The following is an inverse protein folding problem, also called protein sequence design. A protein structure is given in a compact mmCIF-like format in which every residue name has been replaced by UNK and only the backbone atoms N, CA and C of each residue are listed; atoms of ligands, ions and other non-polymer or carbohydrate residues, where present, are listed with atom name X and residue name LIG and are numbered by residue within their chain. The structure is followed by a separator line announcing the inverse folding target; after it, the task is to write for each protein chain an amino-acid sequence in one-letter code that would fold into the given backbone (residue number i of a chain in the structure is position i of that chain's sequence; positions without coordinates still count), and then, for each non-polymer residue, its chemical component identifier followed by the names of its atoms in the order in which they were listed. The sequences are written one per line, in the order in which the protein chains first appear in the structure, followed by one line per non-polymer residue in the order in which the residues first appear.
data_IF_713715044119
#
_entry.id   IF_713715044119
#
_cell.length_a   1.000
_cell.length_b   1.000
_cell.length_c   1.000
_cell.angle_alpha   90.00
_cell.angle_beta   90.00
_cell.angle_gamma   90.00
#
_symmetry.space_group_name_H-M   'P 1'
#
loop_
_entity.id
_entity.type
_entity.pdbx_description
1 polymer ?
#
# COMPACT_ATOMS: atom_id res chain seq x y z
N UNK A 1 -1.06 -15.10 -7.26
CA UNK A 1 -1.67 -15.52 -7.88
C UNK A 1 -3.04 -14.27 -7.48
N UNK A 2 -3.71 -13.75 -8.23
CA UNK A 2 -4.78 -12.50 -8.14
C UNK A 2 -5.77 -13.65 -8.58
N UNK A 3 -6.70 -13.21 -7.10
CA UNK A 3 -8.08 -14.41 -7.72
C UNK A 3 -8.57 -14.17 -8.88
N UNK A 4 -9.64 -15.33 -9.29
CA UNK A 4 -10.48 -15.10 -9.83
C UNK A 4 -11.16 -13.42 -10.21
N UNK A 5 -11.41 -13.07 -11.22
CA UNK A 5 -12.21 -11.77 -11.19
C UNK A 5 -13.50 -11.70 -10.48
N UNK A 6 -14.35 -12.72 -10.70
CA UNK A 6 -15.81 -12.84 -10.36
C UNK A 6 -15.71 -13.58 -8.72
N UNK A 7 -14.69 -13.86 -7.85
CA UNK A 7 -14.11 -13.86 -6.88
C UNK A 7 -14.10 -12.83 -5.95
N UNK A 8 -12.72 -12.16 -6.69
CA UNK A 8 -12.83 -11.02 -5.89
C UNK A 8 -13.76 -10.04 -6.05
N UNK A 9 -14.63 -10.11 -6.77
CA UNK A 9 -15.90 -9.23 -6.70
C UNK A 9 -17.02 -9.49 -6.11
N UNK A 10 -17.15 -10.65 -5.74
CA UNK A 10 -17.86 -11.50 -4.51
C UNK A 10 -17.13 -10.81 -3.10
N UNK A 11 -16.01 -10.90 -2.90
CA UNK A 11 -15.73 -10.83 -1.60
C UNK A 11 -15.60 -9.11 -1.31
N UNK A 12 -15.31 -8.43 -2.56
CA UNK A 12 -15.57 -6.68 -1.91
C UNK A 12 -17.33 -6.54 -1.85
N UNK A 13 -17.81 -6.97 -2.57
CA UNK A 13 -19.67 -7.11 -1.88
C UNK A 13 -19.95 -7.68 -0.28
N UNK A 14 -19.58 -8.35 -0.36
CA UNK A 14 -19.43 -8.97 1.14
C UNK A 14 -18.55 -8.40 2.34
N UNK A 15 -17.75 -8.14 1.84
CA UNK A 15 -16.53 -6.89 2.87
C UNK A 15 -17.54 -5.51 2.92
N UNK A 16 -18.70 -5.14 2.37
CA UNK A 16 -19.30 -3.65 2.09
C UNK A 16 -19.46 -2.92 1.13
N UNK A 17 -18.88 -2.87 0.01
CA UNK A 17 -18.67 -2.20 -1.48
C UNK A 17 -20.24 -2.56 -1.91
N UNK A 18 -20.65 -1.65 -2.43
CA UNK A 18 -21.70 -1.83 -3.26
C UNK A 18 -21.52 -2.43 -4.68
N UNK A 19 -22.16 -3.01 -5.27
CA UNK A 19 -21.32 -4.10 -6.68
C UNK A 19 -20.79 -3.14 -7.63
N UNK A 20 -21.05 -1.70 -8.01
CA UNK A 20 -20.45 -1.13 -9.21
C UNK A 20 -19.38 -0.45 -8.40
N UNK A 21 -19.25 0.05 -7.13
CA UNK A 21 -17.31 -0.06 -6.55
C UNK A 21 -16.70 -1.21 -6.57
N UNK A 22 -17.72 -2.46 -6.16
CA UNK A 22 -16.53 -3.47 -6.66
C UNK A 22 -16.05 -4.30 -7.59
N UNK A 23 -17.05 -3.80 -8.75
CA UNK A 23 -16.50 -4.00 -10.05
C UNK A 23 -15.65 -3.04 -10.31
N UNK A 24 -15.35 -1.58 -9.79
CA UNK A 24 -14.39 -0.67 -10.22
C UNK A 24 -13.37 -1.17 -9.45
N UNK A 25 -12.78 -1.44 -8.35
CA UNK A 25 -11.94 -1.99 -7.64
C UNK A 25 -11.25 -2.65 -8.19
N UNK A 26 -12.39 -4.12 -8.68
CA UNK A 26 -11.84 -5.07 -9.37
C UNK A 26 -11.09 -4.97 -10.86
N UNK A 27 -11.65 -4.29 -11.63
CA UNK A 27 -11.04 -3.42 -12.77
C UNK A 27 -9.63 -2.52 -12.45
N UNK A 28 -9.69 -2.23 -11.78
CA UNK A 28 -8.06 -1.47 -11.16
C UNK A 28 -7.12 -2.15 -10.67
N UNK A 29 -7.54 -3.22 -9.42
CA UNK A 29 -6.72 -4.35 -9.68
C UNK A 29 -6.40 -5.15 -10.63
N UNK A 30 -6.72 -5.31 -11.71
CA UNK A 30 -6.28 -6.13 -12.94
C UNK A 30 -5.95 -5.10 -13.54
N UNK A 31 -5.74 -4.10 -13.71
CA UNK A 31 -4.80 -3.38 -14.73
C UNK A 31 -3.12 -2.95 -13.98
N UNK A 32 -3.21 -2.37 -12.37
CA UNK A 32 -2.03 -2.79 -11.66
C UNK A 32 -1.41 -4.34 -11.48
N UNK A 33 -2.10 -5.29 -11.58
CA UNK A 33 -1.67 -6.49 -12.05
C UNK A 33 -0.84 -6.64 -13.35
N UNK A 34 -1.69 -6.42 -14.58
CA UNK A 34 -1.31 -6.38 -15.93
C UNK A 34 0.01 -5.83 -16.23
N UNK A 35 0.57 -4.63 -15.07
CA UNK A 35 1.81 -3.92 -15.42
C UNK A 35 2.41 -4.09 -14.02
N UNK A 36 2.36 -4.97 -12.98
CA UNK A 36 3.24 -6.00 -12.65
C UNK A 36 3.96 -6.86 -13.33
N UNK A 37 3.30 -7.82 -14.02
CA UNK A 37 3.70 -8.88 -15.28
C UNK A 37 4.53 -8.38 -16.41
N UNK A 38 4.31 -7.14 -16.70
CA UNK A 38 5.01 -7.18 -18.00
C UNK A 38 6.66 -6.02 -17.60
N UNK A 39 7.26 -6.74 -16.64
CA UNK A 39 8.63 -6.61 -16.65
C UNK A 39 9.46 -7.37 -16.05
N UNK A 40 9.82 -8.24 -16.62
CA UNK A 40 11.04 -8.94 -16.82
C UNK A 40 11.06 -9.73 -18.06
N UNK A 41 11.61 -9.51 -19.13
CA UNK A 41 11.93 -10.34 -20.23
C UNK A 41 13.48 -10.90 -19.97
N UNK A 42 13.49 -12.03 -19.54
CA UNK A 42 14.67 -13.21 -19.87
C UNK A 42 14.73 -13.85 -18.30
N UNK A 43 13.81 -15.38 -18.97
CA UNK A 43 13.71 -16.56 -17.69
C UNK A 43 13.24 -16.49 -17.17
N UNK A 44 12.44 -17.33 -17.49
CA UNK A 44 11.01 -18.24 -16.79
C UNK A 44 11.50 -19.60 -16.32
N UNK A 45 12.00 -19.48 -14.78
CA UNK A 45 12.03 -21.14 -14.12
C UNK A 45 10.32 -21.47 -13.43
N UNK A 46 10.46 -22.45 -13.60
CA UNK A 46 9.06 -23.03 -12.96
C UNK A 46 8.69 -22.99 -11.17
N UNK A 47 7.67 -21.99 -10.88
CA UNK A 47 6.78 -22.04 -9.98
C UNK A 47 6.96 -20.36 -9.28
N UNK A 48 5.37 -19.56 -9.99
CA UNK A 48 5.18 -18.40 -9.65
C UNK A 48 5.09 -18.13 -8.47
N UNK A 49 5.41 -16.99 -8.16
CA UNK A 49 5.91 -16.60 -7.25
C UNK A 49 4.43 -15.28 -6.46
N UNK A 50 3.91 -15.78 -5.30
CA UNK A 50 2.26 -15.26 -4.70
C UNK A 50 2.40 -13.36 -4.87
N UNK A 51 1.76 -13.09 -5.68
CA UNK A 51 1.65 -11.72 -5.54
C UNK A 51 0.04 -11.55 -5.12
N UNK A 52 -0.13 -10.86 -3.97
CA UNK A 52 -1.49 -10.16 -3.27
C UNK A 52 -2.03 -8.63 -3.52
N UNK A 53 -3.12 -8.93 -3.64
CA UNK A 53 -4.18 -7.80 -4.57
C UNK A 53 -4.75 -7.47 -3.03
N UNK A 54 -4.95 -5.81 -2.70
CA UNK A 54 -5.25 -4.76 -1.82
C UNK A 54 -6.35 -3.91 -2.37
N UNK A 55 -7.29 -3.90 -1.42
CA UNK A 55 -7.98 -2.37 -1.59
C UNK A 55 -8.08 -2.11 -0.32
N UNK A 56 -8.21 -0.68 -0.60
CA UNK A 56 -7.69 0.09 1.06
C UNK A 56 -8.83 1.00 0.75
N UNK A 57 -9.48 1.63 1.46
CA UNK A 57 -10.92 2.84 1.30
C UNK A 57 -10.16 4.11 1.34
N UNK A 58 -10.54 4.92 1.20
CA UNK A 58 -10.22 6.40 1.77
C UNK A 58 -11.38 6.27 2.65
N UNK A 59 -11.35 7.45 3.63
CA UNK A 59 -12.23 7.99 4.96
C UNK A 59 -12.62 9.43 4.41
N UNK A 60 -13.71 9.94 5.35
CA UNK A 60 -14.07 11.47 5.33
C UNK A 60 -14.16 11.18 7.20
N UNK A 61 -14.07 12.26 7.42
CA UNK A 61 -14.61 12.89 9.00
C UNK A 61 -15.72 13.68 8.86
N UNK A 62 -16.41 12.61 9.35
CA UNK A 62 -18.29 13.26 9.62
C UNK A 62 -18.43 14.15 11.01
N UNK A 63 -17.61 14.16 11.81
CA UNK A 63 -17.66 14.99 13.33
C UNK A 63 -16.59 14.86 14.06
N UNK A 64 -15.88 15.98 14.76
CA UNK A 64 -14.74 15.95 15.40
C UNK A 64 -13.56 16.14 14.70
N UNK A 65 -13.30 17.07 13.82
CA UNK A 65 -12.42 17.73 12.97
C UNK A 65 -11.35 18.19 13.88
N UNK A 66 -9.91 18.34 13.99
CA UNK A 66 -8.78 18.40 14.59
C UNK A 66 -8.93 18.40 16.34
N UNK A 67 -9.63 17.29 16.57
CA UNK A 67 -9.69 16.93 18.07
C UNK A 67 -9.32 16.15 18.71
N UNK A 68 -8.43 15.07 17.34
CA UNK A 68 -7.88 13.56 17.07
C UNK A 68 -6.61 14.19 17.84
N UNK A 69 -5.35 15.04 17.35
CA UNK A 69 -4.10 15.40 17.82
C UNK A 69 -4.63 15.61 19.34
N UNK A 70 -5.12 16.35 20.11
CA UNK A 70 -5.83 16.72 20.98
C UNK A 70 -6.32 15.78 22.25
N UNK A 71 -6.44 14.47 21.82
CA UNK A 71 -6.85 13.27 22.56
C UNK A 71 -8.49 13.49 22.37
N UNK A 72 -8.90 14.08 21.66
CA UNK A 72 -10.31 13.97 21.52
C UNK A 72 -11.10 12.91 20.27
N UNK A 73 -12.38 12.58 20.29
CA UNK A 73 -13.04 11.92 19.57
C UNK A 73 -13.68 12.41 18.21
N UNK A 74 -13.15 11.55 16.85
CA UNK A 74 -13.81 11.82 15.94
C UNK A 74 -14.71 10.75 15.33
N UNK A 75 -15.54 10.92 14.55
CA UNK A 75 -16.57 9.96 13.86
C UNK A 75 -15.96 10.30 12.46
N UNK A 76 -15.38 8.87 11.97
CA UNK A 76 -15.13 8.67 10.72
C UNK A 76 -15.93 7.63 9.81
N UNK A 77 -15.93 7.79 8.50
CA UNK A 77 -16.31 6.76 7.71
C UNK A 77 -15.82 6.32 6.41
N UNK A 78 -15.21 4.92 6.16
CA UNK A 78 -14.96 4.51 4.89
C UNK A 78 -15.82 4.86 3.94
N UNK A 79 -14.33 5.24 2.54
CA UNK A 79 -16.06 5.54 1.27
C UNK A 79 -15.47 4.27 0.56
N UNK A 80 -16.53 4.02 -0.27
CA UNK A 80 -16.55 3.03 -1.38
C UNK A 80 -15.31 3.24 -2.43
N UNK A 81 -15.33 4.32 -2.20
CA UNK A 81 -13.80 4.95 -3.35
C UNK A 81 -12.61 4.66 -2.56
N UNK A 82 -11.21 4.21 -3.63
CA UNK A 82 -10.24 3.85 -2.73
C UNK A 82 -8.67 3.74 -3.69
N UNK A 83 -8.08 2.91 -2.59
CA UNK A 83 -6.58 2.56 -3.73
C UNK A 83 -6.57 0.77 -3.77
N UNK A 84 -6.32 0.75 -4.81
CA UNK A 84 -6.16 -0.83 -5.69
C UNK A 84 -5.26 -1.14 -5.95
N UNK A 85 -4.01 -2.09 -5.31
CA UNK A 85 -3.32 -2.15 -5.49
C UNK A 85 -2.64 -3.41 -5.65
N UNK A 86 -1.75 -4.12 -6.13
CA UNK A 86 -0.95 -5.06 -6.03
C UNK A 86 0.70 -5.39 -5.69
N UNK A 87 1.18 -6.39 -4.75
CA UNK A 87 2.50 -6.39 -4.85
C UNK A 87 2.51 -7.57 -5.08
N UNK A 88 3.85 -7.70 -6.16
CA UNK A 88 4.81 -8.87 -6.47
C UNK A 88 6.46 -8.87 -6.38
N UNK A 89 6.66 -10.04 -6.33
CA UNK A 89 8.40 -9.92 -6.12
C UNK A 89 9.32 -9.22 -7.53
N UNK A 90 9.91 -8.80 -7.45
CA UNK A 90 10.64 -7.91 -8.21
C UNK A 90 12.17 -8.81 -8.62
N UNK A 91 12.79 -8.89 -9.23
CA UNK A 91 13.88 -9.46 -9.90
C UNK A 91 15.44 -9.32 -9.08
N UNK A 92 15.52 -7.96 -9.08
CA UNK A 92 16.20 -6.36 -8.68
C UNK A 92 16.26 -6.60 -7.60
N UNK A 93 17.17 -6.51 -6.16
CA UNK A 93 17.04 -6.02 -5.10
C UNK A 93 16.49 -4.35 -4.42
N UNK A 94 15.26 -3.79 -5.11
CA UNK A 94 14.92 -2.71 -5.25
C UNK A 94 13.86 -2.69 -4.73
N UNK A 95 12.89 -2.09 -4.40
CA UNK A 95 11.13 -1.58 -4.23
C UNK A 95 11.15 -1.08 -5.67
N UNK A 96 10.20 -1.04 -6.33
CA UNK A 96 9.46 -0.31 -7.30
C UNK A 96 8.04 0.17 -7.14
N UNK A 97 7.64 1.31 -7.45
CA UNK A 97 6.48 1.60 -7.13
C UNK A 97 5.93 2.14 -8.80
N UNK A 98 4.88 1.97 -9.03
CA UNK A 98 3.98 2.32 -10.20
C UNK A 98 2.68 3.05 -10.03
N UNK A 99 2.75 4.11 -10.17
CA UNK A 99 0.81 4.43 -10.25
C UNK A 99 0.63 4.22 -11.67
N UNK A 100 -0.25 3.17 -11.71
CA UNK A 100 -0.89 2.97 -13.08
C UNK A 100 -1.70 3.84 -13.72
N UNK A 101 -2.78 4.95 -13.02
CA UNK A 101 -3.58 5.91 -13.61
C UNK A 101 -2.78 6.56 -14.49
N UNK A 102 -1.21 7.13 -14.15
CA UNK A 102 -0.52 8.58 -14.90
C UNK A 102 0.60 7.85 -15.91
N UNK A 103 0.84 5.90 -14.88
CA UNK A 103 2.27 5.53 -15.73
C UNK A 103 3.20 5.88 -15.04
N UNK A 104 3.42 6.61 -14.31
CA UNK A 104 4.75 7.36 -13.08
C UNK A 104 5.20 6.09 -12.59
N UNK A 105 6.39 5.82 -12.57
CA UNK A 105 7.51 4.61 -11.72
C UNK A 105 8.24 5.30 -11.20
N UNK A 106 8.71 4.87 -9.66
CA UNK A 106 9.89 5.18 -9.03
C UNK A 106 10.44 3.75 -8.30
N UNK A 107 12.03 3.62 -8.67
CA UNK A 107 12.82 2.75 -7.97
C UNK A 107 13.14 3.67 -6.95
N UNK A 108 13.15 2.00 -6.10
CA UNK A 108 13.89 2.81 -4.61
C UNK A 108 15.25 1.70 -4.00
N UNK A 109 16.07 1.82 -4.45
CA UNK A 109 17.06 0.69 -3.95
C UNK A 109 17.03 0.47 -2.55
N UNK A 110 17.36 -0.62 -1.87
CA UNK A 110 17.69 -1.09 -0.38
C UNK A 110 18.65 -0.96 0.37
N UNK A 111 19.64 -0.16 -0.24
CA UNK A 111 21.50 0.31 -0.14
C UNK A 111 21.63 1.99 -0.04
N UNK A 112 20.08 3.06 -0.10
CA UNK A 112 19.87 4.30 -0.70
C UNK A 112 18.55 4.87 -0.29
N UNK A 113 18.65 6.22 0.84
CA UNK A 113 18.01 6.73 0.65
C UNK A 113 16.91 6.63 -0.25
N UNK A 114 16.03 7.28 0.19
CA UNK A 114 14.70 7.31 -1.12
C UNK A 114 14.56 8.89 -1.13
N UNK A 115 15.04 8.82 -2.12
CA UNK A 115 14.40 10.36 -3.39
C UNK A 115 12.80 10.16 -4.07
N UNK A 116 12.05 11.24 -3.53
CA UNK A 116 10.97 11.03 -4.24
C UNK A 116 11.18 11.82 -5.42
N UNK A 117 12.02 12.22 -6.01
CA UNK A 117 12.67 12.72 -7.10
C UNK A 117 11.80 14.43 -7.23
N UNK A 118 12.05 15.03 -8.22
CA UNK A 118 12.24 16.67 -8.58
C UNK A 118 10.65 16.80 -8.40
N UNK A 119 9.91 16.20 -8.63
CA UNK A 119 8.11 16.10 -9.03
C UNK A 119 7.10 16.35 -8.12
N UNK A 120 8.10 15.20 -6.95
CA UNK A 120 7.71 14.98 -5.80
C UNK A 120 5.91 14.03 -5.82
N UNK A 121 5.84 13.39 -6.91
CA UNK A 121 4.81 12.32 -7.12
C UNK A 121 5.13 10.94 -6.42
N UNK A 122 6.31 10.95 -6.18
CA UNK A 122 6.02 9.72 -5.00
C UNK A 122 6.85 10.33 -3.47
N UNK A 123 6.34 11.16 -3.26
CA UNK A 123 6.62 11.69 -1.73
C UNK A 123 6.41 10.89 -0.81
N UNK A 124 5.17 10.40 -0.45
CA UNK A 124 4.58 9.85 0.32
C UNK A 124 5.26 7.87 0.19
N UNK A 125 5.37 7.46 -0.92
CA UNK A 125 6.14 6.39 -0.84
C UNK A 125 7.67 6.32 -0.65
N UNK A 126 8.76 7.61 -0.56
CA UNK A 126 9.63 7.96 -0.40
C UNK A 126 10.18 8.18 1.21
N UNK A 127 8.70 8.99 1.66
CA UNK A 127 8.69 9.37 3.24
C UNK A 127 8.16 8.03 3.73
N UNK A 128 7.41 6.99 3.34
CA UNK A 128 7.10 5.57 3.90
C UNK A 128 7.92 4.82 3.74
N UNK A 129 9.31 4.61 3.07
CA UNK A 129 9.86 3.58 3.12
C UNK A 129 11.69 4.05 3.73
N UNK A 130 11.93 5.52 3.63
CA UNK A 130 12.69 6.27 4.69
C UNK A 130 12.52 5.91 6.13
N UNK A 131 10.97 5.69 6.43
CA UNK A 131 10.62 5.61 7.64
C UNK A 131 10.41 4.29 8.39
N UNK A 132 10.15 2.99 7.22
CA UNK A 132 9.82 1.73 7.75
C UNK A 132 11.25 0.86 7.33
N UNK A 133 12.32 1.66 6.97
CA UNK A 133 13.46 1.02 6.67
C UNK A 133 14.30 1.62 7.85
N UNK A 134 14.40 2.56 8.30
CA UNK A 134 14.96 2.58 9.58
C UNK A 134 14.37 2.21 10.80
N UNK A 135 13.06 1.88 10.90
CA UNK A 135 12.53 1.07 11.84
C UNK A 135 12.75 -0.45 12.20
N UNK A 136 12.34 -1.26 10.91
CA UNK A 136 12.77 -2.84 10.18
C UNK A 136 14.62 -2.65 10.62
N UNK A 137 15.25 -2.12 10.68
CA UNK A 137 16.64 -1.42 10.70
C UNK A 137 17.30 -2.13 11.95
N UNK A 138 16.35 -0.74 13.25
CA UNK A 138 16.12 -1.25 14.36
C UNK A 138 15.73 -2.98 14.64
N UNK A 139 14.78 -3.07 14.46
CA UNK A 139 14.21 -4.31 15.11
C UNK A 139 15.34 -5.52 14.48
N UNK A 140 16.54 -5.36 13.46
CA UNK A 140 17.11 -6.31 12.70
C UNK A 140 16.42 -7.07 11.85
N UNK A 141 15.29 -6.55 11.36
CA UNK A 141 14.23 -7.04 10.19
C UNK A 141 15.07 -6.27 8.79
N UNK A 142 15.57 -7.47 7.96
CA UNK A 142 16.56 -7.33 6.68
C UNK A 142 14.95 -7.13 5.40
N UNK A 143 15.39 -6.50 4.62
CA UNK A 143 14.44 -6.46 3.53
C UNK A 143 15.37 -7.76 2.39
N UNK A 144 14.71 -9.13 2.41
CA UNK A 144 15.18 -9.99 1.05
C UNK A 144 14.74 -9.77 0.21
N UNK A 145 15.35 -9.40 -0.78
CA UNK A 145 14.77 -9.68 -2.74
C UNK A 145 13.84 -8.17 -2.84
N UNK A 146 13.28 -8.12 -4.06
CA UNK A 146 12.57 -7.09 -4.75
C UNK A 146 11.49 -7.26 -4.17
N UNK A 147 10.69 -6.00 -4.49
CA UNK A 147 9.09 -5.78 -4.64
C UNK A 147 8.73 -4.71 -5.39
N UNK A 148 7.61 -5.05 -6.25
CA UNK A 148 6.86 -4.46 -7.15
C UNK A 148 5.84 -3.85 -6.59
N UNK A 149 5.28 -2.59 -6.12
CA UNK A 149 3.68 -2.42 -5.77
C UNK A 149 2.88 -1.53 -7.16
N UNK A 150 2.24 -2.22 -7.79
CA UNK A 150 1.63 -1.52 -8.72
C UNK A 150 0.38 -0.40 -7.79
N UNK A 151 -0.61 0.76 -8.29
CA UNK A 151 -1.48 0.72 -7.39
C UNK A 151 -2.09 2.13 -8.45
N UNK A 152 -3.79 1.71 -8.09
CA UNK A 152 -4.98 2.74 -9.34
C UNK A 152 -5.91 3.81 -7.69
N UNK A 153 -6.30 4.50 -7.81
CA UNK A 153 -6.72 5.25 -6.88
C UNK A 153 -8.69 5.59 -7.72
N UNK A 154 -9.12 5.22 -7.11
CA UNK A 154 -10.57 5.81 -7.52
C UNK A 154 -11.20 7.52 -6.84
N UNK A 155 -9.98 7.40 -5.65
CA UNK A 155 -10.18 8.98 -4.85
C UNK A 155 -10.15 10.04 -5.78
N UNK A 156 -11.05 11.10 -5.70
CA UNK A 156 -10.98 12.38 -6.23
C UNK A 156 -10.13 12.94 -5.45
N UNK A 157 -9.31 13.97 -7.15
CA UNK A 157 -8.04 14.65 -6.24
C UNK A 157 -8.55 15.36 -5.39
N UNK A 158 -7.66 15.86 -4.44
CA UNK A 158 -7.91 16.94 -3.50
C UNK A 158 -8.92 16.88 -2.86
N UNK A 159 -9.76 16.17 -2.60
CA UNK A 159 -11.26 16.16 -1.68
C UNK A 159 -11.05 16.27 -0.38
N UNK A 160 -10.19 16.26 0.46
CA UNK A 160 -9.77 16.00 2.27
C UNK A 160 -10.28 14.23 2.37
N UNK A 161 -10.15 13.25 1.31
CA UNK A 161 -10.52 12.07 1.69
C UNK A 161 -9.48 10.99 2.13
N UNK A 162 -8.86 11.89 2.97
CA UNK A 162 -6.99 11.30 3.12
C UNK A 162 -6.77 10.01 1.99
N UNK A 163 -6.47 10.59 0.34
CA UNK A 163 -6.15 10.08 -0.30
C UNK A 163 -4.26 9.67 0.45
N UNK A 164 -3.29 10.71 1.00
CA UNK A 164 -2.55 10.20 1.15
C UNK A 164 -2.07 8.83 2.32
N UNK A 165 -3.23 8.88 3.62
CA UNK A 165 -3.49 8.06 4.63
C UNK A 165 -3.76 6.52 4.21
N UNK A 166 -4.77 6.71 2.79
CA UNK A 166 -4.86 5.77 2.47
C UNK A 166 -3.51 4.95 1.66
N UNK A 167 -2.83 5.72 0.80
CA UNK A 167 -1.50 5.30 0.50
C UNK A 167 -0.74 4.65 0.84
N UNK A 168 -0.63 5.29 2.04
CA UNK A 168 0.51 4.87 3.37
C UNK A 168 -0.15 3.54 4.07
N UNK A 169 -1.35 2.99 3.86
CA UNK A 169 -2.19 2.27 4.45
C UNK A 169 -1.55 0.55 3.34
N UNK A 170 -2.28 1.27 2.04
CA UNK A 170 -1.89 0.38 1.00
C UNK A 170 -0.56 0.04 0.72
N UNK A 171 0.54 0.80 0.91
CA UNK A 171 2.25 0.55 0.68
C UNK A 171 2.51 -0.32 2.08
N UNK A 172 2.20 0.03 2.99
CA UNK A 172 2.80 -1.04 4.09
C UNK A 172 1.73 -2.17 4.05
N UNK A 173 0.34 -2.45 3.96
CA UNK A 173 0.13 -4.21 3.59
C UNK A 173 0.38 -4.77 2.32
N UNK A 174 0.77 -4.08 1.90
CA UNK A 174 1.51 -4.99 0.65
C UNK A 174 3.11 -5.10 1.26
N UNK A 175 3.78 -4.29 1.34
CA UNK A 175 5.12 -4.54 1.64
C UNK A 175 5.14 -5.24 3.00
N UNK A 176 4.40 -5.32 3.98
CA UNK A 176 4.32 -6.35 4.97
C UNK A 176 3.93 -8.07 4.48
N UNK A 177 2.86 -7.87 3.71
CA UNK A 177 2.36 -8.84 3.35
C UNK A 177 3.94 -10.04 2.56
N UNK A 178 4.61 -9.22 1.46
CA UNK A 178 5.26 -9.56 0.58
C UNK A 178 6.82 -9.99 1.61
N UNK A 179 6.65 -8.81 1.91
CA UNK A 179 8.22 -8.92 3.23
C UNK A 179 7.82 -9.56 4.23
N UNK A 180 6.54 -11.12 4.38
CA UNK A 180 5.88 -11.25 5.88
C UNK A 180 6.53 -10.79 6.79
N UNK A 181 6.36 -9.74 7.33
CA UNK A 181 6.78 -8.91 8.59
C UNK A 181 6.06 -9.26 9.64
N UNK A 182 4.86 -9.53 9.40
CA UNK A 182 3.58 -10.20 10.47
C UNK A 182 4.47 -12.12 11.24
N UNK A 183 5.46 -12.41 10.51
CA UNK A 183 5.97 -13.53 10.81
C UNK A 183 6.66 -13.61 11.38
N UNK A 184 7.76 -12.18 11.76
CA UNK A 184 9.18 -11.82 12.24
C UNK A 184 8.33 -11.38 14.38
N UNK A 185 8.65 -12.27 15.32
CA UNK A 185 7.79 -11.95 16.78
C UNK A 185 8.51 -10.10 16.96
N UNK A 186 9.88 -10.31 16.77
CA UNK A 186 9.95 -8.33 16.69
C UNK A 186 9.36 -7.40 16.36
N UNK A 187 8.66 -7.57 15.25
CA UNK A 187 7.68 -6.89 14.48
C UNK A 187 6.28 -7.02 15.31
N UNK A 188 6.27 -8.20 15.12
CA UNK A 188 4.76 -8.42 16.17
C UNK A 188 4.73 -8.17 17.95
N UNK A 189 5.90 -7.93 18.32
CA UNK A 189 6.23 -7.25 19.40
C UNK A 189 5.93 -5.83 19.43
N UNK A 190 6.81 -5.07 18.73
CA UNK A 190 6.24 -3.67 18.40
C UNK A 190 4.52 -2.97 17.92
N UNK A 191 4.45 -4.04 16.56
CA UNK A 191 3.07 -4.09 16.21
C UNK A 191 1.91 -4.68 17.00
N UNK A 192 1.62 -5.10 17.76
CA UNK A 192 0.64 -6.43 18.28
C UNK A 192 -0.55 -6.38 17.82
N UNK A 193 -1.04 -5.25 17.30
CA UNK A 193 -2.37 -5.63 17.08
C UNK A 193 -2.69 -4.21 16.08
N UNK A 194 -3.89 -4.43 15.27
CA UNK A 194 -4.61 -3.65 14.35
C UNK A 194 -4.83 -1.62 14.98
N UNK A 195 -4.58 -1.78 16.19
CA UNK A 195 -5.13 -0.46 16.24
C UNK A 195 -3.14 0.32 16.63
N UNK A 196 -2.47 -0.87 16.92
CA UNK A 196 -1.14 -0.12 17.42
C UNK A 196 -0.96 -0.01 15.47
N UNK A 197 -0.70 -1.12 15.16
CA UNK A 197 -0.43 -0.53 13.60
C UNK A 197 -1.21 0.53 13.08
N UNK A 198 -2.40 1.19 13.48
CA UNK A 198 -3.12 2.25 12.63
C UNK A 198 -2.62 3.49 13.25
N UNK A 199 -2.17 3.36 14.64
CA UNK A 199 -1.70 4.53 15.39
C UNK A 199 0.11 4.70 14.77
N UNK A 200 0.97 3.87 14.44
CA UNK A 200 2.19 3.30 13.71
C UNK A 200 1.99 4.66 12.42
N UNK A 201 0.83 4.03 11.48
CA UNK A 201 0.60 4.12 10.26
C UNK A 201 0.08 5.94 10.11
N UNK A 202 -0.66 6.33 11.11
CA UNK A 202 -0.75 7.87 11.48
C UNK A 202 0.20 8.49 11.87
N UNK A 203 1.43 8.54 12.31
CA UNK A 203 2.56 8.84 12.71
C UNK A 203 3.41 8.73 11.61
N UNK A 204 3.50 8.41 10.80
CA UNK A 204 4.44 7.87 9.75
C UNK A 204 4.31 9.19 8.89
N UNK A 205 3.69 9.82 8.82
CA UNK A 205 3.62 11.17 8.38
C UNK A 205 4.69 12.36 8.98
N UNK A 206 4.08 12.28 10.49
CA UNK A 206 4.40 13.14 11.14
C UNK A 206 5.78 13.82 11.66
N UNK A 207 7.03 12.88 11.11
CA UNK A 207 8.27 13.50 11.33
C UNK A 207 9.23 12.06 11.66
N UNK A 208 10.56 12.92 11.69
CA UNK A 208 11.41 12.17 11.52
C UNK A 208 11.84 11.14 12.59
#
# INVERSE_FOLDING_TARGET
MIPNPAVLRERLVDEGLSPGAADEAVRRLLRAAALGGSGTDGGRLDGEPPGAGFFVPGRIELLGKHTDYAGGRSLVTALEAGISAVVVDHAEAVIEFVDTDTGARARFPHDREPDPGPDGDFLYPATYLSRIRTDLAALGVELEGGALVAWSSSLPRAAGMSSSSALLVTLHLALATRYRWAESPRYREQLPSREALAQYLAAVEAGR
#
